data_IF_235993748625
#
_entry.id   IF_235993748625
#
_cell.length_a   1.000
_cell.length_b   1.000
_cell.length_c   1.000
_cell.angle_alpha   90.00
_cell.angle_beta   90.00
_cell.angle_gamma   90.00
#
_symmetry.space_group_name_H-M   'P 1'
#
loop_
_entity.id
_entity.type
_entity.pdbx_description
1 polymer ?
#
# COMPACT_ATOMS: atom_id res chain seq x y z
N UNK A 1 24.01 12.40 -27.08
CA UNK A 1 23.12 11.53 -27.80
C UNK A 1 22.00 12.58 -28.76
N UNK A 2 22.44 12.09 -30.41
CA UNK A 2 21.58 13.10 -31.16
C UNK A 2 20.30 12.26 -31.38
N UNK A 3 19.53 12.99 -31.73
CA UNK A 3 17.92 12.39 -32.12
C UNK A 3 18.36 10.93 -32.91
N UNK A 4 19.16 10.81 -33.66
CA UNK A 4 18.83 9.28 -35.05
C UNK A 4 19.79 8.27 -33.80
N UNK A 5 20.58 8.59 -32.71
CA UNK A 5 21.63 7.69 -32.12
C UNK A 5 20.61 7.67 -31.30
N UNK A 6 19.57 8.06 -30.46
CA UNK A 6 18.33 8.17 -29.55
C UNK A 6 17.63 7.08 -30.48
N UNK A 7 17.04 7.52 -31.40
CA UNK A 7 16.20 6.01 -31.99
C UNK A 7 16.80 5.09 -32.25
N UNK A 8 17.60 5.22 -32.53
CA UNK A 8 18.73 3.80 -33.14
C UNK A 8 18.41 2.81 -31.82
N UNK A 9 18.24 3.07 -30.40
CA UNK A 9 19.06 2.63 -29.61
C UNK A 9 17.53 1.51 -29.33
N UNK A 10 17.92 0.32 -29.47
CA UNK A 10 17.05 -1.38 -29.43
C UNK A 10 16.45 -1.27 -27.84
N UNK A 11 15.33 -1.60 -27.71
CA UNK A 11 14.62 -2.11 -26.45
C UNK A 11 15.27 -3.62 -26.17
N UNK A 12 15.78 -3.30 -24.60
CA UNK A 12 15.81 -4.42 -24.21
C UNK A 12 15.15 -5.41 -23.67
N UNK A 13 15.08 -6.89 -23.99
CA UNK A 13 14.33 -7.43 -23.79
C UNK A 13 13.85 -7.87 -21.98
N UNK A 14 12.75 -7.34 -21.35
CA UNK A 14 12.30 -7.65 -20.30
C UNK A 14 12.75 -8.45 -19.07
N UNK A 15 13.36 -9.64 -19.77
CA UNK A 15 13.74 -10.91 -19.02
C UNK A 15 15.35 -10.26 -18.63
N UNK A 16 16.02 -9.43 -19.58
CA UNK A 16 17.09 -8.98 -19.51
C UNK A 16 17.35 -7.61 -18.27
N UNK A 17 16.24 -7.10 -18.46
CA UNK A 17 16.15 -5.85 -17.63
C UNK A 17 15.86 -6.79 -16.17
N UNK A 18 14.99 -7.77 -16.11
CA UNK A 18 14.75 -8.12 -14.79
C UNK A 18 16.14 -8.52 -14.19
N UNK A 19 17.03 -9.40 -15.03
CA UNK A 19 18.04 -9.99 -14.01
C UNK A 19 19.06 -8.83 -13.57
N UNK A 20 19.38 -8.28 -14.31
CA UNK A 20 20.08 -6.80 -14.47
C UNK A 20 19.36 -6.06 -12.87
N UNK A 21 18.22 -5.85 -12.37
CA UNK A 21 17.61 -5.44 -11.58
C UNK A 21 17.64 -6.57 -10.16
N UNK A 22 18.03 -7.78 -10.70
CA UNK A 22 18.18 -8.58 -9.80
C UNK A 22 19.21 -8.43 -9.19
N UNK A 23 20.61 -8.62 -9.92
CA UNK A 23 21.94 -8.78 -9.70
C UNK A 23 22.21 -7.41 -9.13
N UNK A 24 21.96 -6.41 -9.16
CA UNK A 24 21.93 -5.00 -8.59
C UNK A 24 21.12 -4.89 -6.88
N UNK A 25 20.32 -5.41 -7.13
CA UNK A 25 19.48 -5.31 -5.85
C UNK A 25 20.36 -6.53 -4.90
N UNK A 26 21.17 -7.14 -5.26
CA UNK A 26 21.88 -8.35 -4.40
C UNK A 26 23.11 -7.86 -3.99
N UNK A 27 23.64 -6.80 -5.08
CA UNK A 27 24.83 -6.02 -5.08
C UNK A 27 25.14 -5.36 -4.19
N UNK A 28 23.73 -4.55 -3.64
CA UNK A 28 23.19 -3.69 -2.87
C UNK A 28 22.87 -3.86 -1.49
N UNK A 29 22.25 -5.24 -1.49
CA UNK A 29 22.15 -6.11 -0.31
C UNK A 29 23.11 -6.30 0.62
N UNK A 30 24.12 -6.71 -0.20
CA UNK A 30 25.51 -7.24 0.36
C UNK A 30 26.36 -6.14 0.97
N UNK A 31 26.47 -4.81 0.77
CA UNK A 31 26.53 -3.67 1.00
C UNK A 31 26.23 -2.98 1.82
N UNK A 32 24.85 -3.05 2.16
CA UNK A 32 24.29 -2.21 2.78
C UNK A 32 23.38 -2.43 4.35
N UNK A 33 23.64 -1.52 5.04
CA UNK A 33 23.12 -2.26 6.70
C UNK A 33 21.81 -2.71 6.62
N UNK A 34 21.59 -3.38 7.81
CA UNK A 34 20.05 -3.68 7.71
C UNK A 34 19.40 -2.70 8.28
N UNK A 35 19.37 -1.66 9.00
CA UNK A 35 18.94 -1.03 9.78
C UNK A 35 19.71 0.32 9.80
N UNK A 36 19.54 1.52 10.42
CA UNK A 36 19.63 2.70 10.71
C UNK A 36 19.66 3.14 11.79
N UNK A 37 18.48 2.66 12.70
CA UNK A 37 17.96 2.85 14.00
C UNK A 37 18.96 2.76 14.99
N UNK A 38 19.14 3.62 15.78
CA UNK A 38 20.50 3.60 17.05
C UNK A 38 21.68 4.28 15.88
N UNK A 39 21.87 4.82 14.73
CA UNK A 39 22.62 5.24 14.31
C UNK A 39 22.37 6.96 14.07
N UNK A 40 22.89 7.96 13.51
CA UNK A 40 22.99 9.58 14.00
C UNK A 40 21.12 9.57 13.17
N UNK A 41 20.61 10.70 14.34
CA UNK A 41 19.06 10.72 13.89
C UNK A 41 18.86 11.27 12.41
N UNK A 42 19.66 11.48 11.74
CA UNK A 42 19.18 12.12 10.10
C UNK A 42 19.73 10.61 9.09
N UNK A 43 19.79 9.96 9.59
CA UNK A 43 20.26 8.87 8.97
C UNK A 43 18.65 7.83 8.51
N UNK A 44 17.80 7.76 9.47
CA UNK A 44 16.43 7.27 9.50
C UNK A 44 16.19 7.45 7.91
N UNK A 45 15.44 6.47 7.55
CA UNK A 45 14.42 6.52 6.10
C UNK A 45 15.39 6.33 4.91
N UNK A 46 17.20 6.20 5.21
CA UNK A 46 17.69 5.74 4.23
C UNK A 46 17.58 4.20 3.38
N UNK A 47 18.38 3.87 2.58
CA UNK A 47 17.68 2.90 1.63
C UNK A 47 18.60 1.37 2.86
N UNK A 48 17.89 0.50 2.67
CA UNK A 48 18.81 -0.58 3.59
C UNK A 48 18.62 -1.59 3.15
N UNK A 49 19.77 -2.81 3.39
CA UNK A 49 19.87 -3.94 2.68
C UNK A 49 17.96 -4.91 2.66
N UNK A 50 17.12 -4.30 3.63
CA UNK A 50 15.79 -5.01 3.46
C UNK A 50 15.22 -4.42 2.34
N UNK A 51 15.52 -3.15 2.03
CA UNK A 51 14.79 -2.01 1.02
C UNK A 51 15.62 -2.79 -0.28
N UNK A 52 16.33 -3.22 -0.55
CA UNK A 52 16.90 -3.82 -1.80
C UNK A 52 16.45 -5.32 -2.01
N UNK A 53 16.20 -6.04 -0.76
CA UNK A 53 15.65 -7.23 -1.18
C UNK A 53 14.28 -7.13 -1.31
N UNK A 54 13.36 -5.99 -0.77
CA UNK A 54 11.86 -5.73 -0.82
C UNK A 54 11.47 -5.10 -2.67
N UNK A 55 12.85 -4.62 -3.23
CA UNK A 55 12.73 -3.80 -5.26
C UNK A 55 13.09 -5.60 -5.34
N UNK A 56 13.67 -6.26 -5.07
CA UNK A 56 14.00 -7.51 -5.98
C UNK A 56 13.28 -8.54 -5.82
N UNK A 57 12.23 -8.97 -4.76
CA UNK A 57 10.72 -9.99 -4.70
C UNK A 57 9.83 -9.00 -5.59
N UNK A 58 9.44 -7.34 -5.51
CA UNK A 58 9.20 -7.01 -5.85
C UNK A 58 9.21 -7.56 -7.55
N UNK A 59 10.38 -7.25 -7.89
CA UNK A 59 10.56 -7.43 -9.15
C UNK A 59 10.01 -8.53 -10.22
N UNK A 60 11.17 -9.42 -8.96
CA UNK A 60 10.30 -11.26 -9.41
C UNK A 60 8.86 -11.27 -9.85
N UNK A 61 8.29 -10.66 -8.77
CA UNK A 61 6.78 -10.84 -8.80
C UNK A 61 6.18 -10.46 -9.51
N UNK A 62 6.25 -9.76 -9.92
CA UNK A 62 6.08 -8.49 -11.53
C UNK A 62 6.49 -9.66 -12.96
N UNK A 63 7.55 -9.83 -12.93
CA UNK A 63 8.01 -11.31 -13.79
C UNK A 63 7.40 -12.01 -14.22
N UNK A 64 6.66 -13.16 -12.77
CA UNK A 64 5.95 -14.02 -11.92
C UNK A 64 4.35 -13.91 -12.93
N UNK A 65 3.73 -12.74 -13.13
CA UNK A 65 2.59 -12.28 -12.82
C UNK A 65 2.56 -12.69 -14.85
N UNK A 66 1.24 -13.28 -15.06
CA UNK A 66 0.69 -13.60 -16.17
C UNK A 66 0.93 -12.67 -17.35
N UNK A 67 1.16 -11.58 -17.12
CA UNK A 67 1.20 -10.58 -18.19
C UNK A 67 2.93 -10.88 -18.76
N UNK A 68 3.74 -10.95 -18.01
CA UNK A 68 5.31 -11.43 -18.01
C UNK A 68 5.34 -13.03 -18.12
N UNK A 69 4.54 -13.90 -17.65
CA UNK A 69 4.74 -15.65 -17.47
C UNK A 69 3.34 -15.68 -18.03
N UNK A 70 3.33 -15.53 -19.75
CA UNK A 70 2.17 -16.27 -19.94
C UNK A 70 1.78 -18.14 -20.47
N UNK A 71 3.23 -18.35 -20.76
CA UNK A 71 3.22 -19.90 -20.48
C UNK A 71 2.87 -20.77 -19.04
N UNK A 72 3.42 -19.96 -18.15
CA UNK A 72 2.97 -20.26 -16.64
C UNK A 72 4.10 -20.94 -15.87
N UNK A 73 5.67 -20.44 -16.33
CA UNK A 73 6.69 -21.09 -16.02
C UNK A 73 6.38 -20.68 -14.08
N UNK A 74 6.16 -21.94 -13.59
CA UNK A 74 6.61 -22.35 -11.42
C UNK A 74 7.90 -21.37 -11.59
N UNK A 75 8.97 -21.34 -11.93
CA UNK A 75 10.03 -21.64 -11.70
C UNK A 75 10.41 -19.50 -11.14
N UNK A 76 9.48 -19.14 -12.40
CA UNK A 76 9.42 -17.48 -11.85
C UNK A 76 9.01 -17.15 -10.43
N UNK A 77 7.84 -17.93 -10.27
CA UNK A 77 6.89 -18.22 -9.07
C UNK A 77 7.61 -18.38 -8.01
N UNK A 78 8.53 -19.31 -8.32
CA UNK A 78 8.98 -19.74 -6.84
C UNK A 78 10.66 -18.81 -6.53
N UNK A 79 10.65 -18.27 -7.55
CA UNK A 79 12.31 -17.46 -7.55
C UNK A 79 11.83 -15.85 -7.08
N UNK A 80 10.20 -15.80 -7.13
CA UNK A 80 9.67 -14.58 -6.54
C UNK A 80 8.88 -14.92 -4.45
N UNK A 81 8.76 -16.16 -4.89
CA UNK A 81 8.43 -16.65 -3.64
C UNK A 81 9.85 -16.43 -2.14
N UNK A 82 10.63 -17.13 -3.14
CA UNK A 82 12.11 -17.07 -2.15
C UNK A 82 12.76 -16.20 -1.81
N UNK A 83 12.65 -15.07 -3.12
CA UNK A 83 13.19 -13.53 -2.65
C UNK A 83 12.33 -13.11 -1.26
N UNK A 84 10.98 -13.52 -1.49
CA UNK A 84 9.87 -13.05 -0.28
C UNK A 84 10.56 -13.36 1.12
N UNK A 85 10.47 -14.71 0.88
CA UNK A 85 11.11 -15.55 2.30
C UNK A 85 12.33 -15.15 2.96
N UNK A 86 13.09 -14.55 1.90
CA UNK A 86 14.47 -14.07 2.51
C UNK A 86 14.49 -12.66 3.07
N UNK A 87 13.17 -12.29 2.87
CA UNK A 87 13.07 -10.77 3.92
C UNK A 87 12.27 -11.13 4.96
N UNK A 88 11.63 -12.20 5.03
CA UNK A 88 11.18 -12.64 6.12
C UNK A 88 11.97 -13.35 7.15
N UNK A 89 13.28 -14.07 6.37
CA UNK A 89 14.00 -14.44 7.44
C UNK A 89 15.45 -13.62 7.84
N UNK A 90 15.36 -12.67 7.15
CA UNK A 90 16.27 -11.13 7.97
C UNK A 90 15.45 -11.31 9.45
N UNK A 91 14.27 -11.66 9.53
CA UNK A 91 13.81 -11.50 10.89
C UNK A 91 13.96 -10.00 11.79
N UNK A 92 14.03 -8.78 11.02
CA UNK A 92 14.02 -7.37 11.43
C UNK A 92 12.79 -6.87 11.12
N UNK A 93 11.97 -7.28 10.38
CA UNK A 93 10.47 -6.97 10.29
C UNK A 93 9.36 -7.94 11.07
N UNK A 94 8.25 -7.05 11.38
CA UNK A 94 7.38 -7.68 12.24
C UNK A 94 5.97 -7.25 11.78
N UNK A 95 4.80 -7.78 11.13
CA UNK A 95 3.79 -7.38 11.23
C UNK A 95 2.89 -6.81 12.43
N UNK A 96 2.39 -5.06 12.18
CA UNK A 96 2.28 -4.55 13.40
C UNK A 96 0.97 -4.77 13.69
N UNK A 97 0.28 -4.47 14.66
CA UNK A 97 -0.97 -4.81 15.16
C UNK A 97 -1.90 -3.58 14.70
N UNK A 98 -1.53 -2.81 14.05
CA UNK A 98 -2.06 -1.55 13.17
C UNK A 98 -2.01 -0.50 13.95
N UNK A 99 -1.57 -0.27 15.41
CA UNK A 99 -1.59 0.72 16.25
C UNK A 99 -0.24 1.71 15.91
N UNK A 100 0.42 1.45 15.49
CA UNK A 100 1.97 2.05 14.59
C UNK A 100 1.73 2.19 13.60
N UNK A 101 1.09 2.07 12.40
CA UNK A 101 1.27 1.66 11.21
C UNK A 101 1.55 3.49 10.64
N UNK A 102 1.91 3.42 9.45
CA UNK A 102 2.48 5.00 8.81
C UNK A 102 3.22 5.48 10.22
N UNK A 103 3.81 5.40 11.45
CA UNK A 103 4.55 6.16 11.91
C UNK A 103 5.58 5.44 11.92
N UNK A 104 6.89 6.26 12.52
CA UNK A 104 8.67 6.14 12.60
C UNK A 104 8.54 4.78 13.79
N UNK A 105 7.65 4.08 14.73
CA UNK A 105 7.78 3.34 15.75
C UNK A 105 7.75 2.07 14.89
N UNK A 106 7.01 1.79 13.55
CA UNK A 106 6.29 0.99 12.80
C UNK A 106 7.51 -0.37 12.71
N UNK A 107 7.15 -1.53 13.13
CA UNK A 107 8.39 -2.64 12.86
C UNK A 107 8.14 -2.96 11.86
N UNK A 108 7.05 -2.74 10.88
CA UNK A 108 6.98 -3.29 9.39
C UNK A 108 7.77 -2.35 8.11
N UNK A 109 8.49 -1.21 8.95
CA UNK A 109 8.57 -0.17 7.90
C UNK A 109 10.15 -0.72 7.44
N UNK A 110 9.90 -0.97 5.74
CA UNK A 110 11.51 -1.28 4.96
C UNK A 110 11.84 0.03 4.83
N UNK A 111 10.66 0.56 4.26
CA UNK A 111 11.14 2.45 3.89
C UNK A 111 10.39 3.08 4.01
N UNK A 112 10.77 4.21 4.20
CA UNK A 112 9.53 5.69 4.72
C UNK A 112 10.38 6.55 4.06
N UNK A 113 9.11 7.70 3.82
CA UNK A 113 9.93 8.97 3.31
C UNK A 113 9.47 9.82 4.13
N UNK A 114 10.25 10.78 4.58
CA UNK A 114 10.50 11.13 5.90
C UNK A 114 9.97 12.71 5.56
N UNK A 115 8.80 13.34 6.00
CA UNK A 115 8.41 14.42 5.35
C UNK A 115 8.38 15.54 6.65
N UNK A 116 8.43 16.65 6.35
CA UNK A 116 8.68 18.04 7.37
C UNK A 116 7.11 17.99 8.40
N UNK A 117 6.97 18.43 8.97
CA UNK A 117 5.65 18.78 9.84
C UNK A 117 5.01 19.65 8.59
N UNK A 118 3.54 19.80 8.59
CA UNK A 118 2.63 20.16 7.78
C UNK A 118 1.00 19.46 7.96
N UNK A 119 0.54 20.68 7.38
CA UNK A 119 -1.00 20.24 7.54
C UNK A 119 -1.63 19.25 6.61
N UNK A 120 -0.72 19.46 5.67
CA UNK A 120 -1.13 19.38 4.29
C UNK A 120 -2.46 17.79 3.86
N UNK A 121 -1.72 16.92 4.98
CA UNK A 121 -2.29 15.89 5.19
C UNK A 121 -4.46 15.92 5.40
N UNK A 122 -4.11 16.75 6.67
CA UNK A 122 -5.66 16.93 6.91
C UNK A 122 -6.10 18.15 5.80
N UNK A 123 -5.76 18.64 5.43
CA UNK A 123 -6.36 19.40 4.32
C UNK A 123 -6.73 19.01 3.42
N UNK A 124 -5.97 18.08 2.86
CA UNK A 124 -6.51 17.31 1.19
C UNK A 124 -7.25 15.94 1.70
N UNK A 125 -7.61 15.57 3.08
CA UNK A 125 -8.13 14.49 3.01
C UNK A 125 -9.32 14.16 3.84
N UNK A 126 -9.44 15.42 4.93
CA UNK A 126 -10.61 15.72 6.21
C UNK A 126 -11.92 15.98 5.40
N UNK A 127 -12.78 15.99 5.50
CA UNK A 127 -14.27 16.09 5.20
C UNK A 127 -14.16 17.77 5.34
N UNK A 128 -14.82 18.31 4.35
CA UNK A 128 -15.18 19.55 4.65
C UNK A 128 -15.68 20.37 6.15
N UNK A 129 -15.76 20.85 6.85
CA UNK A 129 -15.75 21.49 7.98
C UNK A 129 -14.43 21.13 8.45
N UNK A 130 -13.99 19.99 9.11
CA UNK A 130 -13.25 19.67 9.70
C UNK A 130 -11.68 20.42 9.75
N UNK A 131 -11.18 21.17 8.73
CA UNK A 131 -10.33 21.45 8.42
C UNK A 131 -10.34 23.07 8.96
N UNK A 132 -9.37 23.80 10.00
CA UNK A 132 -9.66 24.82 10.35
C UNK A 132 -9.07 25.99 9.60
N UNK A 133 -9.40 27.20 10.00
CA UNK A 133 -9.71 28.78 9.54
C UNK A 133 -9.78 28.59 7.62
N UNK A 134 -8.85 29.26 7.26
CA UNK A 134 -9.45 29.60 5.63
C UNK A 134 -9.68 28.81 4.72
N UNK A 135 -9.49 27.64 4.98
CA UNK A 135 -8.97 26.44 3.88
C UNK A 135 -10.34 25.17 4.02
N UNK A 136 -11.48 25.55 4.57
CA UNK A 136 -12.54 25.13 4.68
C UNK A 136 -13.12 24.62 3.73
N UNK A 137 -12.63 25.28 2.77
CA UNK A 137 -13.66 24.75 1.18
C UNK A 137 -12.90 23.94 0.63
N UNK A 138 -11.64 23.28 0.98
CA UNK A 138 -11.04 22.22 0.24
C UNK A 138 -11.88 21.15 0.56
N UNK A 139 -11.99 20.20 -0.62
CA UNK A 139 -12.60 18.60 -0.52
C UNK A 139 -11.13 17.65 -0.17
N UNK A 140 -11.91 16.93 0.99
CA UNK A 140 -11.54 15.65 1.06
C UNK A 140 -11.45 14.69 0.01
N UNK A 141 -10.34 13.87 0.57
CA UNK A 141 -10.18 12.44 -0.32
C UNK A 141 -11.57 11.47 -0.25
N UNK A 142 -12.31 11.54 -1.30
CA UNK A 142 -13.72 10.67 -1.39
C UNK A 142 -13.85 9.45 -1.68
N UNK A 143 -13.63 8.12 -1.12
CA UNK A 143 -13.83 6.91 -1.72
C UNK A 143 -14.80 7.16 -3.18
N UNK A 144 -14.65 6.21 -3.82
CA UNK A 144 -15.44 5.86 -4.93
C UNK A 144 -16.65 4.85 -4.41
N UNK A 145 -18.15 4.80 -4.48
CA UNK A 145 -19.06 3.91 -4.23
C UNK A 145 -18.18 2.62 -4.42
N UNK A 146 -17.98 1.94 -5.34
CA UNK A 146 -17.20 0.76 -5.65
C UNK A 146 -16.55 -0.07 -4.57
N UNK A 147 -15.73 1.50 -4.01
CA UNK A 147 -14.61 0.73 -2.99
C UNK A 147 -15.36 0.25 -1.69
N UNK A 148 -16.41 1.34 -1.66
CA UNK A 148 -17.46 0.92 -0.21
C UNK A 148 -17.61 -0.53 -0.15
N UNK A 149 -18.69 -0.33 -1.74
CA UNK A 149 -19.39 -1.41 -1.32
C UNK A 149 -18.52 -2.95 -1.40
N UNK A 150 -17.41 -2.80 -1.83
CA UNK A 150 -16.27 -3.71 -1.32
C UNK A 150 -15.90 -4.32 -0.12
N UNK A 151 -16.31 -3.70 1.10
CA UNK A 151 -16.19 -3.83 2.17
C UNK A 151 -17.35 -4.43 2.57
N UNK A 152 -17.10 -5.53 3.18
CA UNK A 152 -18.58 -6.97 3.57
C UNK A 152 -19.06 -6.78 5.23
N UNK A 153 -20.11 -7.03 5.03
CA UNK A 153 -20.68 -7.13 6.71
C UNK A 153 -19.59 -7.60 7.55
N UNK A 154 -19.87 -7.68 8.75
CA UNK A 154 -19.29 -8.09 10.18
C UNK A 154 -18.98 -9.87 9.76
N UNK A 155 -19.65 -10.06 9.38
CA UNK A 155 -19.82 -11.68 8.71
C UNK A 155 -19.39 -12.38 7.67
N UNK A 156 -19.02 -11.48 6.50
CA UNK A 156 -18.20 -11.84 5.98
C UNK A 156 -19.08 -11.92 4.23
N UNK A 157 -20.30 -11.48 4.29
CA UNK A 157 -21.30 -11.07 3.25
C UNK A 157 -20.96 -9.95 2.06
N UNK A 158 -20.99 -10.11 1.31
CA UNK A 158 -21.36 -8.59 0.26
C UNK A 158 -22.17 -8.05 0.65
N UNK A 159 -21.91 -6.71 0.09
CA UNK A 159 -22.96 -5.94 -0.01
C UNK A 159 -22.74 -4.81 -1.61
N UNK A 160 -23.67 -5.17 -1.71
CA UNK A 160 -24.07 -4.42 -3.51
C UNK A 160 -25.42 -3.25 -3.55
N UNK A 161 -25.37 -2.43 -4.39
CA UNK A 161 -26.27 -1.45 -4.74
C UNK A 161 -26.95 -1.91 -6.08
N UNK A 162 -28.36 -2.19 -6.04
CA UNK A 162 -29.27 -2.79 -7.32
C UNK A 162 -30.01 -1.65 -7.58
N UNK A 163 -30.66 -1.71 -8.60
CA UNK A 163 -31.66 -0.94 -9.26
C UNK A 163 -32.67 -0.78 -7.93
N UNK A 164 -33.02 -1.74 -7.12
CA UNK A 164 -34.20 -1.91 -5.67
C UNK A 164 -33.43 -1.02 -4.51
N UNK A 165 -32.18 -1.02 -4.46
CA UNK A 165 -31.04 -0.32 -2.92
C UNK A 165 -30.01 -1.79 -2.80
N UNK A 166 -29.82 -1.10 -1.45
CA UNK A 166 -28.65 -1.55 -0.84
C UNK A 166 -28.97 -3.42 -0.61
N UNK A 167 -28.54 -4.18 -1.02
CA UNK A 167 -28.57 -5.49 -0.78
C UNK A 167 -27.11 -6.73 -0.27
N UNK A 168 -27.95 -7.85 0.75
CA UNK A 168 -26.84 -8.56 0.69
C UNK A 168 -27.52 -9.87 1.31
N UNK A 169 -26.97 -11.10 1.14
CA UNK A 169 -27.19 -12.34 1.97
C UNK A 169 -27.17 -12.53 3.54
N UNK A 170 -26.41 -11.02 3.87
CA UNK A 170 -26.83 -11.14 5.87
C UNK A 170 -27.60 -11.22 6.19
N UNK A 171 -28.55 -12.16 6.64
CA UNK A 171 -29.58 -11.73 7.35
C UNK A 171 -29.71 -10.56 8.75
N UNK A 172 -28.48 -10.60 9.36
CA UNK A 172 -28.55 -9.00 10.02
C UNK A 172 -27.94 -7.90 9.48
N UNK A 173 -28.17 -7.94 7.87
CA UNK A 173 -28.15 -6.70 7.26
C UNK A 173 -29.14 -5.47 6.80
N UNK A 174 -28.80 -4.48 7.08
CA UNK A 174 -30.25 -3.34 7.27
C UNK A 174 -29.87 -2.68 5.83
N UNK A 175 -30.83 -2.84 5.09
CA UNK A 175 -30.99 -1.64 3.78
C UNK A 175 -31.05 -0.88 4.08
N UNK A 176 -31.47 -0.05 5.06
CA UNK A 176 -31.52 0.95 5.64
C UNK A 176 -30.79 1.94 6.14
N UNK A 177 -29.66 1.25 6.97
CA UNK A 177 -28.52 1.88 7.15
C UNK A 177 -27.51 0.80 7.01
N UNK A 178 -27.21 0.70 5.47
CA UNK A 178 -26.13 0.11 4.80
C UNK A 178 -24.56 0.40 5.15
N UNK A 179 -24.41 1.31 6.50
CA UNK A 179 -23.35 1.11 6.24
C UNK A 179 -23.20 0.75 7.89
N UNK A 180 -24.37 -0.01 8.61
CA UNK A 180 -23.92 -0.50 9.60
C UNK A 180 -23.84 -2.05 9.54
N UNK A 181 -22.97 -2.61 10.60
CA UNK A 181 -22.23 -3.86 10.61
C UNK A 181 -21.60 -4.21 9.61
N UNK A 182 -20.72 -3.35 9.06
CA UNK A 182 -19.65 -3.72 8.49
C UNK A 182 -18.29 -4.37 9.20
N UNK A 183 -17.49 -4.77 7.99
CA UNK A 183 -16.31 -5.09 8.99
C UNK A 183 -15.20 -4.28 9.20
N UNK A 184 -14.56 -4.47 10.60
CA UNK A 184 -13.91 -3.84 11.05
C UNK A 184 -12.79 -2.55 10.32
N UNK A 185 -12.60 -3.53 8.84
CA UNK A 185 -11.72 -2.63 8.14
C UNK A 185 -12.27 -1.49 7.53
N UNK A 186 -13.95 -1.28 7.63
CA UNK A 186 -14.77 -0.33 7.10
C UNK A 186 -14.73 1.24 7.91
N UNK A 187 -14.68 0.68 9.71
CA UNK A 187 -14.62 1.93 9.93
C UNK A 187 -13.20 2.62 10.46
N UNK A 188 -12.31 1.63 10.34
CA UNK A 188 -10.91 2.36 10.01
C UNK A 188 -10.45 3.38 8.57
N UNK A 189 -11.63 3.07 7.63
CA UNK A 189 -10.96 3.52 6.57
C UNK A 189 -11.91 4.71 5.57
N UNK A 190 -12.98 4.20 6.19
CA UNK A 190 -14.68 5.17 5.28
C UNK A 190 -15.29 5.89 6.65
N UNK A 191 -15.54 6.97 6.00
CA UNK A 191 -15.95 7.74 6.96
C UNK A 191 -17.44 8.10 6.54
N UNK A 192 -18.52 7.65 7.23
CA UNK A 192 -19.96 7.33 6.25
C UNK A 192 -20.65 8.45 7.03
N UNK A 193 -22.03 8.88 6.55
CA UNK A 193 -22.84 9.62 7.25
C UNK A 193 -23.25 9.22 8.72
N UNK A 194 -23.46 9.56 9.82
CA UNK A 194 -23.73 9.06 11.16
C UNK A 194 -22.67 8.88 12.00
N UNK A 195 -21.50 8.95 11.20
CA UNK A 195 -20.53 8.35 11.88
C UNK A 195 -19.72 9.61 12.94
N UNK A 196 -19.19 9.26 13.95
CA UNK A 196 -18.44 10.37 14.73
C UNK A 196 -16.90 10.47 14.26
N UNK A 197 -16.91 11.56 14.28
CA UNK A 197 -15.11 12.35 13.57
C UNK A 197 -15.08 13.56 14.11
N UNK A 198 -13.47 13.36 15.16
CA UNK A 198 -13.46 14.03 15.74
C UNK A 198 -14.52 14.58 17.07
N UNK A 199 -15.13 13.36 17.47
CA UNK A 199 -16.49 14.29 18.36
C UNK A 199 -17.50 14.52 17.61
N UNK A 200 -17.72 14.95 16.55
CA UNK A 200 -18.71 15.15 15.87
C UNK A 200 -19.54 14.59 14.95
N UNK A 201 -20.89 13.66 15.33
CA UNK A 201 -21.10 13.12 14.06
C UNK A 201 -21.09 13.86 12.77
N UNK A 202 -21.26 13.03 11.50
CA UNK A 202 -20.99 13.79 9.99
C UNK A 202 -22.31 13.17 9.53
#
# INVERSE_FOLDING_TARGET
>A
LSIEEANSIEKTPFDQVVEFIVSECDECAAKLPETYIGMLDDEYGRVTKGFAMAVKSKTLLYAASRLHNPDGDVQKWKRAAQAALDIINLGIYVLDSGDKVNTTASPENVLVRMNSESDSFELYNFPVRFTEGQRTYMSGTYPTQNLVDAFQTINGYDVTITANGWESDDHAFDASRPYDNRGPRFARTILANGMAFKGTEI
#
